data_IF_748499782442
#
_entry.id   IF_748499782442
#
_cell.length_a   1.000
_cell.length_b   1.000
_cell.length_c   1.000
_cell.angle_alpha   90.00
_cell.angle_beta   90.00
_cell.angle_gamma   90.00
#
_symmetry.space_group_name_H-M   'P 1'
#
loop_
_entity.id
_entity.type
_entity.pdbx_description
1 polymer ?
#
# COMPACT_ATOMS: atom_id res chain seq x y z
N UNK A 1 11.93 7.97 8.26
CA UNK A 1 10.54 8.50 9.19
C UNK A 1 9.31 7.99 9.80
N UNK A 2 8.17 7.87 10.03
CA UNK A 2 7.39 6.75 10.01
C UNK A 2 5.99 7.86 9.61
N UNK A 3 5.40 7.47 9.01
CA UNK A 3 3.68 8.08 8.47
C UNK A 3 2.59 8.70 9.81
N UNK A 4 3.05 9.59 10.34
CA UNK A 4 2.51 9.85 11.46
C UNK A 4 0.99 10.58 11.60
N UNK A 5 0.60 10.81 9.97
CA UNK A 5 -0.60 10.91 9.49
C UNK A 5 -2.01 9.90 9.76
N UNK A 6 -0.85 8.53 8.60
CA UNK A 6 -1.50 6.97 8.97
C UNK A 6 -1.84 6.62 10.00
N UNK A 7 -0.42 6.77 10.90
CA UNK A 7 -0.70 6.10 11.97
C UNK A 7 -2.06 7.11 12.97
N UNK A 8 -2.40 8.22 12.79
CA UNK A 8 -3.19 8.38 13.43
C UNK A 8 -4.56 8.39 13.44
N UNK A 9 -4.55 8.12 11.74
CA UNK A 9 -6.17 8.11 11.44
C UNK A 9 -6.59 6.47 11.35
N UNK A 10 -5.67 5.29 11.42
CA UNK A 10 -5.38 4.16 11.90
C UNK A 10 -5.96 3.75 13.32
N UNK A 11 -5.03 4.55 14.34
CA UNK A 11 -5.32 4.81 15.20
C UNK A 11 -6.96 5.08 16.09
N UNK A 12 -7.41 6.36 15.65
CA UNK A 12 -8.62 7.19 15.47
C UNK A 12 -9.58 6.54 14.80
N UNK A 13 -9.46 5.01 14.28
CA UNK A 13 -10.40 4.51 13.57
C UNK A 13 -10.46 3.21 13.44
N UNK A 14 -9.21 2.74 14.89
CA UNK A 14 -9.55 1.30 15.50
C UNK A 14 -9.03 0.34 14.75
N UNK A 15 -8.36 0.69 13.56
CA UNK A 15 -7.89 -0.04 12.12
C UNK A 15 -6.25 -0.69 12.93
N UNK A 16 -6.07 -1.70 12.83
CA UNK A 16 -4.92 -2.25 12.76
C UNK A 16 -4.29 -2.68 11.64
N UNK A 17 -2.86 -3.20 11.11
CA UNK A 17 -2.42 -3.37 9.85
C UNK A 17 -2.82 -4.62 9.36
N UNK A 18 -3.59 -5.53 10.31
CA UNK A 18 -4.13 -6.83 9.63
C UNK A 18 -5.65 -6.25 8.89
N UNK A 19 -6.33 -5.44 9.91
CA UNK A 19 -7.43 -5.13 9.32
C UNK A 19 -7.56 -4.50 7.94
N UNK A 20 -6.96 -3.29 7.90
CA UNK A 20 -6.82 -2.53 7.05
C UNK A 20 -6.10 -3.10 5.63
N UNK A 21 -4.87 -4.23 6.09
CA UNK A 21 -4.60 -5.14 4.78
C UNK A 21 -5.53 -5.77 4.33
N UNK A 22 -6.73 -6.47 4.88
CA UNK A 22 -7.88 -7.17 4.29
C UNK A 22 -8.38 -6.18 3.78
N UNK A 23 -9.13 -5.52 4.28
CA UNK A 23 -9.89 -4.34 3.24
C UNK A 23 -9.48 -4.16 2.22
N UNK A 24 -8.25 -3.69 2.23
CA UNK A 24 -7.56 -3.20 0.69
C UNK A 24 -6.71 -4.12 -0.14
N UNK A 25 -6.73 -5.38 0.29
CA UNK A 25 -6.51 -6.94 -0.21
C UNK A 25 -5.03 -6.63 -0.63
N UNK A 26 -3.76 -6.00 0.41
CA UNK A 26 -2.51 -6.19 0.50
C UNK A 26 -2.32 -7.26 1.99
N UNK A 27 -1.14 -7.54 1.86
CA UNK A 27 -0.31 -8.04 3.13
C UNK A 27 -0.14 -6.90 3.96
N UNK A 28 -0.51 -7.59 5.16
CA UNK A 28 -0.08 -6.58 6.66
C UNK A 28 1.66 -5.83 6.70
N UNK A 29 2.11 -6.82 6.11
CA UNK A 29 3.65 -6.27 6.18
C UNK A 29 3.76 -5.11 5.31
N UNK A 30 3.02 -4.67 4.31
CA UNK A 30 2.65 -3.56 3.65
C UNK A 30 2.36 -2.20 4.05
N UNK A 31 1.46 -2.71 5.03
CA UNK A 31 1.01 -1.67 5.76
C UNK A 31 1.67 -1.50 7.16
N UNK A 32 2.75 -2.07 7.78
CA UNK A 32 3.94 -1.97 8.47
C UNK A 32 4.33 -1.11 7.70
N UNK A 33 4.94 -1.52 6.21
CA UNK A 33 6.01 -0.18 6.17
C UNK A 33 5.43 0.46 5.30
N UNK A 34 4.18 1.35 5.29
CA UNK A 34 3.59 2.30 5.21
C UNK A 34 3.76 3.26 6.24
N UNK A 35 3.12 2.26 7.55
CA UNK A 35 3.45 3.10 8.72
C UNK A 35 4.75 3.81 9.32
N UNK A 36 5.40 2.56 8.97
CA UNK A 36 6.73 2.72 10.06
C UNK A 36 8.10 3.38 8.80
N UNK A 37 8.03 2.94 8.02
CA UNK A 37 9.33 3.34 7.16
C UNK A 37 8.50 4.77 5.53
N UNK A 38 7.35 4.90 5.88
CA UNK A 38 6.68 6.17 5.53
C UNK A 38 6.59 5.69 3.79
N UNK A 39 6.94 4.09 3.46
CA UNK A 39 6.71 3.38 1.95
C UNK A 39 5.38 4.17 1.65
N UNK A 40 5.61 4.58 -0.11
CA UNK A 40 4.65 5.10 -0.28
C UNK A 40 3.78 3.63 -1.23
N UNK A 41 2.44 3.35 -1.41
CA UNK A 41 1.77 3.05 -1.96
C UNK A 41 1.87 2.76 -3.20
N UNK A 42 1.21 1.67 -4.63
CA UNK A 42 0.75 1.69 -6.03
C UNK A 42 -0.33 2.92 -5.74
N UNK A 43 0.02 4.29 -6.68
CA UNK A 43 -1.63 5.03 -6.77
C UNK A 43 -3.07 4.42 -6.46
N UNK A 44 -3.05 3.34 -7.47
CA UNK A 44 -4.63 2.79 -7.41
C UNK A 44 -4.74 2.19 -6.04
N UNK A 45 -3.62 1.66 -4.94
CA UNK A 45 -3.69 0.87 -3.65
C UNK A 45 -3.71 2.06 -2.48
N UNK A 46 -3.13 3.27 -2.84
CA UNK A 46 -2.97 3.99 -1.90
C UNK A 46 -4.36 5.25 -1.78
N UNK A 47 -5.25 5.32 -3.39
CA UNK A 47 -6.65 6.05 -3.30
C UNK A 47 -7.44 5.07 -2.86
N UNK A 48 -7.59 3.93 -2.23
CA UNK A 48 -8.38 2.61 -1.97
C UNK A 48 -8.27 2.59 -0.49
N UNK A 49 -6.84 2.88 0.03
CA UNK A 49 -6.79 3.09 1.44
C UNK A 49 -6.83 4.45 2.05
N UNK A 50 -7.01 5.55 1.00
CA UNK A 50 -7.77 6.64 1.57
C UNK A 50 -9.27 6.34 1.48
N UNK A 51 -10.08 6.20 0.40
CA UNK A 51 -11.42 6.12 0.57
C UNK A 51 -11.54 4.96 2.41
N UNK A 52 -10.70 4.05 1.98
CA UNK A 52 -11.06 3.05 3.11
C UNK A 52 -11.08 3.85 4.61
N UNK A 53 -9.91 4.95 4.84
CA UNK A 53 -9.81 5.52 5.82
C UNK A 53 -11.20 6.75 6.03
N UNK A 54 -11.89 7.39 4.65
CA UNK A 54 -12.59 8.43 4.78
C UNK A 54 -11.11 9.87 4.74
N UNK A 55 -10.19 9.38 4.34
CA UNK A 55 -9.20 10.24 4.34
C UNK A 55 -8.66 11.03 2.52
N UNK A 56 -8.00 12.20 2.27
CA UNK A 56 -7.63 12.66 1.23
C UNK A 56 -6.01 12.05 1.54
N UNK A 57 -6.17 11.54 -0.22
CA UNK A 57 -4.67 10.73 -0.25
C UNK A 57 -3.72 11.18 -0.30
N UNK A 58 -3.84 12.49 -0.60
CA UNK A 58 -2.68 13.41 -0.74
C UNK A 58 -2.05 13.84 1.00
N UNK A 59 -3.36 13.73 1.74
CA UNK A 59 -2.88 14.35 2.85
C UNK A 59 -1.93 12.93 3.95
N UNK A 60 -2.52 11.33 3.63
CA UNK A 60 -2.02 10.63 3.79
C UNK A 60 -0.76 10.12 3.23
N UNK A 61 -0.36 10.64 1.71
CA UNK A 61 0.74 10.70 1.16
C UNK A 61 1.12 11.46 0.33
N UNK A 62 2.09 12.64 0.53
CA UNK A 62 2.45 13.72 0.22
C UNK A 62 3.58 13.82 -1.46
N UNK A 63 4.02 12.84 -0.77
CA UNK A 63 4.87 12.12 -2.34
C UNK A 63 3.92 11.97 -3.58
N UNK A 64 2.81 11.73 -3.86
CA UNK A 64 1.61 11.53 -4.53
C UNK A 64 1.26 12.87 -4.80
N UNK A 65 1.32 13.78 -4.84
CA UNK A 65 0.96 15.77 -4.89
C UNK A 65 2.06 15.81 -5.86
N UNK A 66 3.23 15.38 -6.02
CA UNK A 66 4.28 16.16 -7.26
C UNK A 66 4.52 15.19 -8.07
N UNK A 67 3.77 15.46 -9.52
CA UNK A 67 4.12 14.53 -10.68
C UNK A 67 5.77 15.01 -11.22
N UNK A 68 6.76 14.11 -10.45
CA UNK A 68 8.06 14.19 -10.77
C UNK A 68 8.40 12.66 -10.84
N UNK A 69 9.50 12.39 -11.97
CA UNK A 69 9.90 11.07 -12.28
C UNK A 69 9.97 10.02 -11.68
N UNK A 70 9.45 8.94 -11.71
CA UNK A 70 9.77 7.45 -10.88
C UNK A 70 11.04 7.33 -10.78
N UNK A 71 12.29 7.41 -10.38
CA UNK A 71 13.55 7.39 -10.07
C UNK A 71 13.69 5.96 -8.94
N UNK A 72 14.63 4.92 -9.20
CA UNK A 72 15.00 3.74 -9.06
C UNK A 72 13.84 2.90 -8.37
N UNK A 73 12.97 2.03 -8.84
CA UNK A 73 12.47 0.90 -8.55
C UNK A 73 13.64 -0.06 -9.33
N UNK A 74 14.44 -0.94 -8.83
CA UNK A 74 15.69 -1.77 -9.01
C UNK A 74 14.62 -2.88 -9.80
N UNK A 75 15.06 -3.03 -11.18
CA UNK A 75 14.56 -3.82 -11.95
C UNK A 75 14.01 -5.50 -11.30
N UNK A 76 15.17 -5.91 -10.43
CA UNK A 76 14.88 -7.33 -10.07
C UNK A 76 13.55 -7.37 -9.02
N UNK A 77 13.19 -6.40 -8.95
CA UNK A 77 11.54 -6.85 -7.69
C UNK A 77 10.47 -6.77 -8.29
N UNK A 78 9.96 -6.34 -9.56
CA UNK A 78 8.85 -6.32 -10.49
C UNK A 78 8.93 -7.91 -11.44
N UNK A 79 9.56 -8.81 -11.23
CA UNK A 79 9.53 -9.61 -11.85
C UNK A 79 8.91 -11.08 -11.15
N UNK A 80 8.37 -10.40 -9.86
CA UNK A 80 8.12 -11.77 -8.85
C UNK A 80 6.67 -11.76 -8.15
N UNK A 81 5.81 -10.77 -8.86
CA UNK A 81 4.74 -10.31 -8.17
C UNK A 81 3.80 -10.71 -9.02
N UNK A 82 4.04 -10.70 -10.36
CA UNK A 82 3.03 -11.25 -11.38
C UNK A 82 2.39 -12.57 -11.40
N UNK A 83 3.63 -13.59 -10.69
CA UNK A 83 3.25 -14.74 -10.62
C UNK A 83 2.01 -15.39 -10.13
N UNK A 84 0.93 -15.55 -9.79
CA UNK A 84 0.07 -15.22 -8.65
C UNK A 84 -1.34 -15.56 -9.20
N UNK A 85 -1.64 -15.50 -10.36
CA UNK A 85 -2.69 -15.44 -10.97
C UNK A 85 -2.88 -16.44 -12.79
N UNK A 86 -2.18 -17.78 -12.62
CA UNK A 86 -2.76 -18.40 -13.15
C UNK A 86 -2.47 -19.73 -12.97
N UNK A 87 -3.31 -20.74 -12.63
CA UNK A 87 -3.47 -22.41 -12.15
C UNK A 87 -3.64 -22.45 -13.97
N UNK A 88 -2.96 -23.57 -14.12
CA UNK A 88 -3.85 -24.70 -15.52
C UNK A 88 -3.69 -25.84 -14.55
N UNK A 89 -5.24 -26.19 -14.37
CA UNK A 89 -5.02 -27.54 -13.89
C UNK A 89 -5.15 -28.40 -15.19
N UNK A 90 -3.62 -29.29 -15.44
CA UNK A 90 -4.63 -30.60 -15.93
C UNK A 90 -3.15 -31.26 -16.63
N UNK A 91 -3.52 -32.75 -15.37
CA UNK A 91 -2.80 -34.03 -15.86
C UNK A 91 -1.79 -34.42 -16.43
N UNK A 92 -1.31 -35.33 -15.93
CA UNK A 92 -0.84 -36.37 -16.89
C UNK A 92 0.34 -37.59 -15.44
#
# INVERSE_FOLDING_TARGET
MPNERLRAVMASGGWTHATLAEKVEVDPKSVERWVNLNRTPRRSTAILVAETLGEDVHALWLALRQARPARAVSPELVALYDQRADIPVSRS
#
